data_IF_904569811046
#
_entry.id   IF_904569811046
#
_cell.length_a   1.000
_cell.length_b   1.000
_cell.length_c   1.000
_cell.angle_alpha   90.00
_cell.angle_beta   90.00
_cell.angle_gamma   90.00
#
_symmetry.space_group_name_H-M   'P 1'
#
loop_
_entity.id
_entity.type
_entity.pdbx_description
1 polymer ?
2 non-polymer ?
3 non-polymer ?
4 non-polymer ?
5 non-polymer ?
6 non-polymer ?
7 water ?
#
# COMPACT_ATOMS: atom_id res chain seq x y z
N UNK A 4 -9.94 -14.96 -27.92
CA UNK A 4 -9.78 -15.69 -26.67
C UNK A 4 -9.34 -14.79 -25.53
N UNK A 5 -8.12 -14.29 -25.59
CA UNK A 5 -7.57 -13.56 -24.45
C UNK A 5 -7.82 -12.06 -24.58
N UNK A 6 -7.91 -11.39 -23.43
CA UNK A 6 -8.19 -9.96 -23.44
C UNK A 6 -6.99 -9.13 -23.87
N UNK A 7 -5.77 -9.59 -23.57
CA UNK A 7 -4.57 -8.89 -24.02
C UNK A 7 -4.19 -9.38 -25.42
N UNK A 8 -3.88 -8.44 -26.32
CA UNK A 8 -3.44 -8.86 -27.66
C UNK A 8 -1.98 -9.32 -27.67
N UNK A 9 -1.20 -8.96 -26.65
CA UNK A 9 0.12 -9.54 -26.46
C UNK A 9 0.50 -9.37 -25.00
N UNK A 10 1.37 -10.26 -24.52
CA UNK A 10 1.75 -10.28 -23.11
C UNK A 10 2.92 -9.33 -22.86
N UNK A 11 2.65 -8.04 -23.03
CA UNK A 11 3.66 -6.99 -22.90
C UNK A 11 3.02 -5.77 -22.28
N UNK A 12 3.86 -4.81 -21.89
CA UNK A 12 3.31 -3.57 -21.35
C UNK A 12 2.48 -2.84 -22.40
N UNK A 13 2.92 -2.92 -23.67
CA UNK A 13 2.13 -2.36 -24.76
C UNK A 13 0.75 -3.00 -24.84
N UNK A 14 0.68 -4.33 -24.69
CA UNK A 14 -0.61 -5.00 -24.70
C UNK A 14 -1.50 -4.56 -23.56
N UNK A 15 -0.92 -4.37 -22.38
CA UNK A 15 -1.69 -3.89 -21.24
C UNK A 15 -2.22 -2.48 -21.49
N UNK A 16 -1.39 -1.60 -22.04
CA UNK A 16 -1.84 -0.23 -22.28
C UNK A 16 -2.97 -0.20 -23.30
N UNK A 17 -2.83 -0.95 -24.39
CA UNK A 17 -3.91 -1.04 -25.37
C UNK A 17 -5.20 -1.54 -24.73
N UNK A 18 -5.09 -2.55 -23.87
CA UNK A 18 -6.26 -3.05 -23.17
C UNK A 18 -6.86 -1.98 -22.26
N UNK A 19 -6.01 -1.27 -21.52
CA UNK A 19 -6.50 -0.24 -20.61
C UNK A 19 -7.30 0.82 -21.35
N UNK A 20 -6.85 1.20 -22.54
CA UNK A 20 -7.57 2.25 -23.24
C UNK A 20 -8.72 1.73 -24.10
N UNK A 21 -8.93 0.42 -24.13
CA UNK A 21 -10.10 -0.16 -24.75
C UNK A 21 -11.31 -0.04 -23.83
N UNK A 22 -12.51 -0.14 -24.43
CA UNK A 22 -13.73 -0.07 -23.64
C UNK A 22 -13.88 -1.27 -22.71
N UNK A 23 -13.12 -2.34 -22.94
CA UNK A 23 -13.24 -3.51 -22.07
C UNK A 23 -12.67 -3.29 -20.68
N UNK A 24 -11.78 -2.32 -20.52
CA UNK A 24 -11.10 -2.10 -19.25
C UNK A 24 -11.67 -0.85 -18.61
N UNK A 25 -12.53 -1.03 -17.61
CA UNK A 25 -13.12 0.10 -16.91
C UNK A 25 -12.74 0.18 -15.45
N UNK A 26 -12.38 -0.94 -14.82
CA UNK A 26 -12.17 -0.99 -13.38
C UNK A 26 -10.85 -1.66 -13.04
N UNK A 27 -9.95 -0.90 -12.42
CA UNK A 27 -8.60 -1.36 -12.10
C UNK A 27 -8.46 -1.48 -10.60
N UNK A 28 -7.96 -2.63 -10.13
CA UNK A 28 -7.55 -2.80 -8.74
C UNK A 28 -6.03 -2.76 -8.68
N UNK A 29 -5.48 -1.91 -7.81
CA UNK A 29 -4.06 -1.93 -7.53
C UNK A 29 -3.80 -2.70 -6.23
N UNK A 30 -2.78 -3.53 -6.26
CA UNK A 30 -2.23 -4.19 -5.08
C UNK A 30 -0.79 -3.71 -4.93
N UNK A 31 -0.47 -3.04 -3.83
CA UNK A 31 0.83 -2.40 -3.74
C UNK A 31 1.52 -2.76 -2.44
N UNK A 32 2.86 -2.79 -2.49
CA UNK A 32 3.72 -3.09 -1.38
C UNK A 32 4.91 -2.15 -1.30
N UNK A 33 5.93 -2.57 -0.55
CA UNK A 33 7.00 -1.66 -0.13
C UNK A 33 7.77 -1.09 -1.31
N UNK A 34 7.77 -1.78 -2.46
CA UNK A 34 8.52 -1.31 -3.62
C UNK A 34 8.02 0.00 -4.20
N UNK A 35 6.75 0.36 -3.94
CA UNK A 35 6.27 1.62 -4.48
C UNK A 35 6.73 2.79 -3.62
N UNK A 36 7.33 2.52 -2.46
CA UNK A 36 7.75 3.59 -1.57
C UNK A 36 9.25 3.66 -1.33
N UNK A 37 10.04 2.70 -1.85
CA UNK A 37 11.47 2.75 -1.56
C UNK A 37 12.11 4.02 -2.14
N UNK A 38 11.58 4.53 -3.24
CA UNK A 38 12.05 5.80 -3.80
C UNK A 38 11.74 6.98 -2.90
N UNK A 39 10.84 6.83 -1.94
CA UNK A 39 10.50 7.91 -1.01
C UNK A 39 11.46 7.99 0.16
N UNK A 40 12.31 6.98 0.35
CA UNK A 40 13.34 7.04 1.36
C UNK A 40 12.83 7.12 2.77
N UNK A 41 11.64 6.58 3.02
CA UNK A 41 11.11 6.52 4.39
C UNK A 41 11.78 5.37 5.13
N UNK A 42 12.23 5.57 6.37
CA UNK A 42 12.76 4.44 7.15
C UNK A 42 11.73 3.33 7.25
N UNK A 43 12.16 2.11 6.92
CA UNK A 43 11.25 0.98 6.92
C UNK A 43 11.00 0.55 8.36
N UNK A 44 9.78 0.82 8.84
CA UNK A 44 9.51 0.72 10.27
C UNK A 44 9.43 -0.74 10.72
N UNK A 45 9.04 -1.65 9.84
CA UNK A 45 8.85 -3.05 10.20
C UNK A 45 10.00 -3.92 9.72
N UNK A 54 19.17 -4.02 17.69
CA UNK A 54 18.63 -2.72 18.06
C UNK A 54 17.68 -2.82 19.26
N UNK A 55 16.79 -3.81 19.22
CA UNK A 55 15.78 -3.99 20.26
C UNK A 55 16.31 -4.69 21.50
N UNK A 56 17.57 -5.13 21.48
CA UNK A 56 18.15 -5.82 22.63
C UNK A 56 18.03 -4.98 23.90
N UNK A 57 18.12 -3.65 23.78
CA UNK A 57 18.08 -2.78 24.95
C UNK A 57 16.71 -2.70 25.60
N UNK A 58 15.66 -3.17 24.94
CA UNK A 58 14.32 -3.14 25.52
C UNK A 58 13.97 -4.41 26.26
N UNK A 59 14.81 -5.43 26.20
CA UNK A 59 14.64 -6.67 26.98
C UNK A 59 13.28 -7.31 26.68
N UNK A 60 12.99 -7.47 25.40
CA UNK A 60 11.71 -8.02 25.00
C UNK A 60 11.69 -9.53 25.26
N UNK A 61 10.56 -10.07 25.73
CA UNK A 61 10.49 -11.53 25.95
C UNK A 61 10.54 -12.32 24.66
N UNK A 62 10.20 -11.70 23.52
CA UNK A 62 10.35 -12.27 22.19
C UNK A 62 10.40 -11.09 21.24
N UNK A 63 11.17 -11.17 20.15
CA UNK A 63 11.34 -9.99 19.28
C UNK A 63 10.06 -9.33 18.82
N UNK A 64 9.04 -10.13 18.47
CA UNK A 64 7.80 -9.58 17.94
C UNK A 64 6.97 -8.85 18.99
N UNK A 65 7.39 -8.89 20.26
CA UNK A 65 6.63 -8.23 21.32
C UNK A 65 6.48 -6.74 21.06
N UNK A 66 7.47 -6.13 20.38
CA UNK A 66 7.41 -4.70 20.11
C UNK A 66 6.25 -4.35 19.18
N UNK A 67 5.72 -5.33 18.46
CA UNK A 67 4.57 -5.12 17.57
C UNK A 67 3.36 -5.95 18.00
N UNK A 68 3.30 -6.36 19.26
CA UNK A 68 2.21 -7.17 19.80
C UNK A 68 1.33 -6.32 20.70
N UNK A 69 0.02 -6.45 20.54
CA UNK A 69 -0.90 -5.49 21.15
C UNK A 69 -0.89 -5.61 22.68
N UNK A 70 -0.86 -6.84 23.22
CA UNK A 70 -0.88 -7.00 24.67
C UNK A 70 0.41 -6.46 25.29
N UNK A 71 1.56 -6.78 24.69
CA UNK A 71 2.80 -6.20 25.17
C UNK A 71 2.78 -4.69 25.08
N UNK A 72 2.30 -4.15 23.96
CA UNK A 72 2.24 -2.70 23.78
C UNK A 72 1.44 -2.06 24.90
N UNK A 73 0.32 -2.66 25.28
CA UNK A 73 -0.45 -2.10 26.39
C UNK A 73 0.30 -2.24 27.71
N UNK A 74 1.17 -3.25 27.85
CA UNK A 74 1.97 -3.34 29.07
C UNK A 74 3.15 -2.38 29.04
N UNK A 75 3.94 -2.41 27.96
CA UNK A 75 5.17 -1.62 27.85
C UNK A 75 5.17 -0.93 26.50
N UNK A 76 4.59 0.26 26.39
CA UNK A 76 4.52 0.94 25.08
C UNK A 76 5.80 1.66 24.70
N UNK A 77 6.69 1.91 25.65
CA UNK A 77 7.84 2.77 25.40
C UNK A 77 8.78 2.25 24.31
N UNK A 78 9.09 0.95 24.22
CA UNK A 78 9.94 0.50 23.10
C UNK A 78 9.36 0.87 21.73
N UNK A 79 8.06 0.66 21.53
CA UNK A 79 7.44 0.99 20.25
C UNK A 79 7.63 2.46 19.90
N UNK A 80 7.34 3.36 20.86
CA UNK A 80 7.42 4.78 20.55
C UNK A 80 8.86 5.27 20.42
N UNK A 81 9.81 4.64 21.11
CA UNK A 81 11.20 4.97 20.89
C UNK A 81 11.64 4.57 19.48
N UNK A 82 11.20 3.39 19.03
CA UNK A 82 11.51 2.98 17.66
C UNK A 82 10.81 3.88 16.64
N UNK A 83 9.61 4.36 16.97
CA UNK A 83 8.88 5.25 16.05
C UNK A 83 9.57 6.60 15.96
N UNK A 84 10.14 7.10 17.05
CA UNK A 84 10.92 8.32 16.97
C UNK A 84 12.17 8.10 16.12
N UNK A 85 12.87 6.98 16.35
CA UNK A 85 14.11 6.72 15.61
C UNK A 85 13.88 6.67 14.11
N UNK A 86 12.79 6.03 13.68
CA UNK A 86 12.53 5.79 12.25
C UNK A 86 11.52 6.76 11.65
N UNK A 87 11.20 7.85 12.34
CA UNK A 87 10.31 8.84 11.77
C UNK A 87 10.95 9.40 10.50
N UNK A 88 10.23 9.46 9.38
CA UNK A 88 10.85 9.91 8.13
C UNK A 88 11.14 11.40 8.15
N UNK A 89 12.13 11.80 7.35
CA UNK A 89 12.41 13.22 7.24
C UNK A 89 11.34 14.00 6.50
N UNK A 90 10.51 13.30 5.74
CA UNK A 90 9.49 13.88 4.89
C UNK A 90 8.56 12.76 4.46
N UNK A 91 7.29 13.09 4.23
CA UNK A 91 6.34 12.14 3.65
C UNK A 91 6.04 12.61 2.22
N UNK A 92 6.85 12.17 1.27
CA UNK A 92 6.69 12.58 -0.12
C UNK A 92 6.37 11.37 -0.99
N UNK A 93 5.14 11.22 -1.49
CA UNK A 93 4.81 10.06 -2.33
C UNK A 93 5.61 10.04 -3.62
N UNK A 94 5.67 8.85 -4.22
CA UNK A 94 6.46 8.61 -5.42
C UNK A 94 5.61 8.76 -6.67
N UNK A 95 6.29 8.66 -7.82
CA UNK A 95 5.62 8.59 -9.11
C UNK A 95 4.54 7.50 -9.09
N UNK A 96 4.81 6.36 -8.47
CA UNK A 96 3.83 5.28 -8.42
C UNK A 96 2.55 5.72 -7.71
N UNK A 97 2.70 6.38 -6.56
CA UNK A 97 1.51 6.84 -5.84
C UNK A 97 0.71 7.80 -6.70
N UNK A 98 1.39 8.74 -7.37
CA UNK A 98 0.64 9.69 -8.18
C UNK A 98 0.09 9.05 -9.43
N UNK A 99 0.71 7.96 -9.92
CA UNK A 99 0.08 7.22 -11.01
C UNK A 99 -1.27 6.67 -10.57
N UNK A 100 -1.37 6.22 -9.31
CA UNK A 100 -2.67 5.75 -8.84
C UNK A 100 -3.66 6.89 -8.67
N UNK A 101 -3.18 8.06 -8.24
CA UNK A 101 -4.05 9.24 -8.23
C UNK A 101 -4.55 9.57 -9.64
N UNK A 102 -3.69 9.45 -10.65
CA UNK A 102 -4.13 9.66 -12.03
C UNK A 102 -5.20 8.63 -12.43
N UNK A 103 -4.99 7.36 -12.07
CA UNK A 103 -6.02 6.35 -12.33
C UNK A 103 -7.34 6.78 -11.75
N UNK A 104 -7.32 7.27 -10.51
CA UNK A 104 -8.52 7.78 -9.87
C UNK A 104 -9.12 8.94 -10.68
N UNK A 105 -8.28 9.89 -11.09
CA UNK A 105 -8.76 11.04 -11.84
C UNK A 105 -9.36 10.64 -13.18
N UNK A 106 -8.80 9.61 -13.81
CA UNK A 106 -9.31 9.12 -15.09
C UNK A 106 -10.55 8.26 -14.93
N UNK A 107 -11.05 8.07 -13.71
CA UNK A 107 -12.23 7.26 -13.46
C UNK A 107 -12.03 5.77 -13.61
N UNK A 108 -10.78 5.29 -13.47
CA UNK A 108 -10.44 3.90 -13.65
C UNK A 108 -10.14 3.14 -12.36
N UNK A 109 -9.98 3.83 -11.22
CA UNK A 109 -9.53 3.16 -9.99
C UNK A 109 -10.74 2.60 -9.24
N UNK A 110 -10.86 1.28 -9.17
CA UNK A 110 -11.86 0.68 -8.29
C UNK A 110 -11.37 0.68 -6.85
N UNK A 111 -10.13 0.25 -6.63
CA UNK A 111 -9.60 0.15 -5.28
C UNK A 111 -8.09 0.00 -5.32
N UNK A 112 -7.43 0.55 -4.31
CA UNK A 112 -6.02 0.29 -4.04
C UNK A 112 -5.92 -0.47 -2.73
N UNK A 113 -5.45 -1.71 -2.79
CA UNK A 113 -5.13 -2.50 -1.60
C UNK A 113 -3.64 -2.32 -1.33
N UNK A 114 -3.29 -1.89 -0.12
CA UNK A 114 -1.90 -1.62 0.19
C UNK A 114 -1.47 -2.40 1.42
N UNK A 115 -0.25 -2.92 1.38
CA UNK A 115 0.45 -3.51 2.51
C UNK A 115 1.24 -2.47 3.29
N UNK A 116 1.31 -1.25 2.80
CA UNK A 116 2.20 -0.25 3.37
C UNK A 116 1.47 0.52 4.49
N UNK A 117 2.25 0.93 5.49
CA UNK A 117 1.73 1.71 6.61
C UNK A 117 2.21 3.16 6.56
N UNK A 118 2.91 3.55 5.48
CA UNK A 118 3.65 4.80 5.46
C UNK A 118 2.83 6.03 5.09
N UNK A 119 1.51 5.88 4.87
CA UNK A 119 0.53 6.95 4.63
C UNK A 119 0.62 7.55 3.22
N UNK A 120 1.55 7.12 2.38
CA UNK A 120 1.81 7.90 1.16
C UNK A 120 0.65 7.83 0.18
N UNK A 121 -0.14 6.75 0.21
CA UNK A 121 -1.35 6.70 -0.61
C UNK A 121 -2.29 7.86 -0.30
N UNK A 122 -2.46 8.16 0.99
CA UNK A 122 -3.34 9.26 1.40
C UNK A 122 -2.76 10.61 1.02
N UNK A 123 -1.44 10.78 1.23
CA UNK A 123 -0.78 12.02 0.88
C UNK A 123 -0.91 12.30 -0.62
N UNK A 124 -0.86 11.25 -1.45
CA UNK A 124 -0.97 11.36 -2.89
C UNK A 124 -2.39 11.62 -3.36
N UNK A 125 -3.37 11.59 -2.48
CA UNK A 125 -4.72 11.95 -2.86
C UNK A 125 -5.69 10.80 -3.03
N UNK A 126 -5.34 9.59 -2.61
CA UNK A 126 -6.33 8.52 -2.58
C UNK A 126 -7.14 8.66 -1.30
N UNK A 127 -8.46 8.62 -1.44
CA UNK A 127 -9.34 8.86 -0.31
C UNK A 127 -9.66 7.56 0.41
N UNK A 128 -10.29 7.67 1.58
CA UNK A 128 -10.59 6.48 2.38
C UNK A 128 -11.38 5.46 1.58
N UNK A 129 -12.35 5.90 0.79
CA UNK A 129 -13.15 4.96 0.01
C UNK A 129 -12.34 4.26 -1.08
N UNK A 130 -11.24 4.87 -1.56
CA UNK A 130 -10.38 4.26 -2.56
C UNK A 130 -9.43 3.21 -1.99
N UNK A 131 -9.27 3.13 -0.68
CA UNK A 131 -8.16 2.41 -0.06
C UNK A 131 -8.66 1.26 0.80
N UNK A 132 -7.91 0.17 0.75
CA UNK A 132 -7.93 -0.88 1.75
C UNK A 132 -6.52 -0.95 2.30
N UNK A 133 -6.31 -0.40 3.49
CA UNK A 133 -5.00 -0.45 4.13
C UNK A 133 -4.96 -1.75 4.91
N UNK A 134 -4.48 -2.81 4.22
CA UNK A 134 -4.63 -4.15 4.75
C UNK A 134 -3.83 -4.36 6.01
N UNK A 135 -2.73 -3.62 6.18
CA UNK A 135 -1.91 -3.71 7.38
C UNK A 135 -2.06 -2.50 8.28
N UNK A 136 -3.06 -1.66 8.02
CA UNK A 136 -3.28 -0.44 8.76
C UNK A 136 -2.42 0.71 8.26
N UNK A 137 -2.34 1.75 9.10
CA UNK A 137 -1.63 2.96 8.71
C UNK A 137 -1.18 3.72 9.93
N UNK A 138 -0.08 4.46 9.78
CA UNK A 138 0.38 5.44 10.75
C UNK A 138 -0.42 6.74 10.70
N UNK A 139 -1.24 6.96 9.67
CA UNK A 139 -1.78 8.30 9.44
C UNK A 139 -2.76 8.72 10.53
N UNK A 140 -3.54 7.77 11.05
CA UNK A 140 -4.46 8.03 12.15
C UNK A 140 -4.13 7.10 13.31
N UNK A 141 -4.50 7.54 14.52
CA UNK A 141 -4.26 6.79 15.73
C UNK A 141 -5.53 6.83 16.58
N UNK A 142 -5.68 5.86 17.47
CA UNK A 142 -6.85 5.83 18.32
C UNK A 142 -6.47 5.44 19.73
N UNK A 143 -7.15 6.08 20.68
CA UNK A 143 -7.21 5.59 22.05
C UNK A 143 -7.53 4.09 22.04
N UNK A 144 -6.80 3.34 22.87
CA UNK A 144 -7.00 1.89 22.90
C UNK A 144 -8.17 1.44 23.74
N UNK A 145 -8.79 2.32 24.53
CA UNK A 145 -9.95 1.92 25.34
C UNK A 145 -11.17 1.73 24.46
N UNK A 146 -11.79 0.55 24.55
CA UNK A 146 -12.88 0.21 23.64
C UNK A 146 -14.04 1.19 23.80
N UNK A 147 -14.27 1.68 25.01
CA UNK A 147 -15.40 2.56 25.29
C UNK A 147 -15.12 4.01 24.93
N UNK A 148 -13.92 4.31 24.41
CA UNK A 148 -13.56 5.68 24.06
C UNK A 148 -13.17 5.77 22.59
N UNK A 149 -12.05 5.19 22.19
CA UNK A 149 -11.61 5.14 20.79
C UNK A 149 -11.47 6.53 20.15
N UNK A 150 -11.14 7.53 20.96
CA UNK A 150 -10.87 8.88 20.45
C UNK A 150 -9.78 8.83 19.39
N UNK A 151 -10.03 9.47 18.23
CA UNK A 151 -9.10 9.46 17.10
C UNK A 151 -8.18 10.68 17.13
N UNK A 152 -6.92 10.48 16.77
CA UNK A 152 -5.91 11.52 16.79
C UNK A 152 -5.15 11.50 15.47
N UNK A 153 -4.83 12.67 14.93
CA UNK A 153 -4.12 12.75 13.66
C UNK A 153 -2.60 12.68 13.83
N UNK A 154 -1.92 12.62 12.69
CA UNK A 154 -0.48 12.42 12.65
C UNK A 154 0.28 13.52 13.39
N UNK A 155 -0.13 14.78 13.24
CA UNK A 155 0.61 15.87 13.86
C UNK A 155 0.64 15.75 15.39
N UNK A 156 -0.50 15.35 15.97
CA UNK A 156 -0.59 15.17 17.42
C UNK A 156 0.40 14.10 17.89
N UNK A 157 0.39 12.96 17.22
CA UNK A 157 1.29 11.88 17.60
C UNK A 157 2.75 12.26 17.42
N UNK A 158 3.07 12.94 16.31
CA UNK A 158 4.45 13.39 16.11
C UNK A 158 4.91 14.29 17.25
N UNK A 159 4.05 15.23 17.66
CA UNK A 159 4.39 16.09 18.79
C UNK A 159 4.70 15.27 20.03
N UNK A 160 3.85 14.27 20.33
CA UNK A 160 4.11 13.42 21.50
C UNK A 160 5.40 12.63 21.35
N UNK A 161 5.62 12.06 20.16
CA UNK A 161 6.72 11.12 19.94
C UNK A 161 8.06 11.83 20.04
N UNK A 162 8.21 12.96 19.36
CA UNK A 162 9.48 13.67 19.43
C UNK A 162 9.71 14.34 20.77
N UNK A 163 8.65 14.57 21.54
CA UNK A 163 8.81 14.97 22.94
C UNK A 163 9.21 13.80 23.83
N UNK A 164 9.25 12.58 23.29
CA UNK A 164 9.45 11.36 24.07
C UNK A 164 8.48 11.29 25.24
N UNK A 165 7.27 11.77 25.00
CA UNK A 165 6.13 11.64 25.91
C UNK A 165 5.23 10.55 25.36
N UNK A 166 4.95 9.53 26.17
CA UNK A 166 4.07 8.46 25.71
C UNK A 166 2.67 9.03 25.45
N UNK A 167 2.13 8.89 24.25
CA UNK A 167 0.81 9.50 23.93
C UNK A 167 -0.32 8.86 24.73
N UNK A 168 -1.06 9.69 25.44
CA UNK A 168 -2.20 9.28 26.23
C UNK A 168 -3.43 10.03 25.75
N UNK A 169 -4.59 9.39 25.83
CA UNK A 169 -5.83 10.00 25.39
C UNK A 169 -6.21 11.17 26.29
N UNK A 170 -6.59 12.29 25.68
CA UNK A 170 -7.04 13.43 26.46
C UNK A 170 -8.35 13.15 27.20
N UNK A 171 -9.18 12.24 26.69
CA UNK A 171 -10.49 12.01 27.29
C UNK A 171 -10.44 11.04 28.46
N UNK A 172 -9.66 9.95 28.33
CA UNK A 172 -9.65 8.90 29.35
C UNK A 172 -8.26 8.50 29.82
N UNK A 173 -7.18 9.07 29.26
CA UNK A 173 -5.79 8.81 29.63
C UNK A 173 -5.31 7.40 29.29
N UNK A 174 -6.04 6.64 28.48
CA UNK A 174 -5.49 5.39 27.97
C UNK A 174 -4.44 5.68 26.92
N UNK A 175 -3.63 4.67 26.64
CA UNK A 175 -2.66 4.77 25.55
C UNK A 175 -3.34 5.08 24.22
N UNK A 176 -2.63 5.82 23.37
CA UNK A 176 -3.07 6.05 21.99
C UNK A 176 -2.11 5.31 21.07
N UNK A 177 -2.67 4.49 20.19
CA UNK A 177 -1.91 3.61 19.33
C UNK A 177 -2.11 4.00 17.86
N UNK A 178 -1.05 4.13 17.07
CA UNK A 178 -1.26 4.28 15.62
C UNK A 178 -2.05 3.10 15.06
N UNK A 179 -2.83 3.38 14.01
CA UNK A 179 -3.75 2.40 13.45
C UNK A 179 -3.05 1.34 12.60
N UNK A 180 -1.85 0.94 12.99
CA UNK A 180 -1.18 -0.22 12.41
C UNK A 180 -1.80 -1.49 12.98
N UNK A 181 -1.93 -2.52 12.15
CA UNK A 181 -2.34 -3.84 12.61
C UNK A 181 -1.16 -4.49 13.34
N UNK A 182 -1.27 -4.60 14.66
CA UNK A 182 -0.26 -5.28 15.47
C UNK A 182 -0.49 -6.79 15.47
N UNK A 183 0.53 -7.54 15.88
CA UNK A 183 0.33 -8.95 16.17
C UNK A 183 -0.73 -9.11 17.25
N UNK A 184 -1.51 -10.19 17.14
CA UNK A 184 -2.63 -10.39 18.03
C UNK A 184 -3.86 -9.62 17.66
N UNK A 185 -3.80 -8.79 16.63
CA UNK A 185 -4.96 -8.10 16.07
C UNK A 185 -5.33 -8.77 14.74
N UNK A 186 -6.60 -8.68 14.39
CA UNK A 186 -7.04 -9.21 13.11
C UNK A 186 -6.94 -8.14 12.04
N UNK A 187 -6.87 -8.60 10.78
CA UNK A 187 -6.93 -7.69 9.66
C UNK A 187 -8.23 -6.90 9.70
N UNK A 188 -8.24 -5.70 9.10
CA UNK A 188 -9.47 -4.89 9.12
C UNK A 188 -10.60 -5.62 8.44
N UNK A 189 -11.81 -5.50 9.00
CA UNK A 189 -12.96 -6.15 8.38
C UNK A 189 -13.18 -5.63 6.95
N UNK A 190 -12.79 -4.38 6.72
CA UNK A 190 -12.89 -3.77 5.40
C UNK A 190 -12.11 -4.57 4.35
N UNK A 191 -11.01 -5.20 4.73
CA UNK A 191 -10.27 -6.01 3.76
C UNK A 191 -11.16 -7.11 3.20
N UNK A 192 -11.90 -7.81 4.07
CA UNK A 192 -12.71 -8.93 3.61
C UNK A 192 -13.96 -8.46 2.88
N UNK A 193 -14.62 -7.43 3.39
CA UNK A 193 -15.84 -6.94 2.73
C UNK A 193 -15.52 -6.39 1.34
N UNK A 194 -14.47 -5.57 1.25
CA UNK A 194 -14.10 -5.04 -0.04
C UNK A 194 -13.64 -6.13 -0.98
N UNK A 195 -12.84 -7.10 -0.51
CA UNK A 195 -12.41 -8.19 -1.38
C UNK A 195 -13.62 -8.88 -2.00
N UNK A 196 -14.58 -9.28 -1.16
CA UNK A 196 -15.76 -10.00 -1.62
C UNK A 196 -16.54 -9.23 -2.67
N UNK A 197 -16.52 -7.90 -2.62
CA UNK A 197 -17.25 -7.20 -3.67
C UNK A 197 -16.37 -6.81 -4.87
N UNK A 198 -15.17 -6.29 -4.61
CA UNK A 198 -14.36 -5.73 -5.67
C UNK A 198 -13.97 -6.77 -6.70
N UNK A 199 -13.71 -8.00 -6.26
CA UNK A 199 -13.15 -8.91 -7.27
C UNK A 199 -14.23 -9.50 -8.18
N UNK A 200 -15.51 -9.20 -7.94
CA UNK A 200 -16.55 -9.48 -8.94
C UNK A 200 -16.51 -8.49 -10.09
N UNK A 201 -15.83 -7.36 -9.90
CA UNK A 201 -15.99 -6.18 -10.76
C UNK A 201 -14.72 -5.80 -11.50
N UNK A 202 -13.61 -6.47 -11.26
CA UNK A 202 -12.30 -5.97 -11.67
C UNK A 202 -12.02 -6.39 -13.12
N UNK A 203 -11.48 -5.44 -13.88
CA UNK A 203 -11.05 -5.66 -15.26
C UNK A 203 -9.54 -5.78 -15.41
N UNK A 204 -8.78 -5.27 -14.44
CA UNK A 204 -7.32 -5.30 -14.53
C UNK A 204 -6.77 -5.27 -13.12
N UNK A 205 -5.77 -6.11 -12.86
CA UNK A 205 -5.03 -6.05 -11.61
C UNK A 205 -3.64 -5.48 -11.92
N UNK A 206 -3.32 -4.35 -11.27
CA UNK A 206 -1.97 -3.78 -11.29
C UNK A 206 -1.31 -4.10 -9.96
N UNK A 207 -0.31 -4.98 -9.99
CA UNK A 207 0.41 -5.44 -8.81
C UNK A 207 1.76 -4.75 -8.83
N UNK A 208 2.00 -3.83 -7.90
CA UNK A 208 3.19 -2.99 -7.97
C UNK A 208 3.98 -3.05 -6.67
N UNK A 209 5.27 -3.35 -6.77
CA UNK A 209 6.16 -3.26 -5.63
C UNK A 209 5.84 -4.19 -4.49
N UNK A 210 5.23 -5.34 -4.78
CA UNK A 210 5.08 -6.39 -3.77
C UNK A 210 5.55 -7.72 -4.35
N UNK A 211 6.21 -8.51 -3.51
CA UNK A 211 6.63 -9.85 -3.86
C UNK A 211 5.58 -10.91 -3.54
N UNK A 212 4.40 -10.50 -3.05
CA UNK A 212 3.27 -11.40 -2.86
C UNK A 212 3.66 -12.59 -2.00
N UNK A 213 4.37 -12.32 -0.90
CA UNK A 213 4.82 -13.37 0.01
C UNK A 213 4.05 -13.41 1.32
N UNK A 214 3.45 -12.31 1.74
CA UNK A 214 2.75 -12.24 3.02
C UNK A 214 1.26 -12.42 2.78
N UNK A 215 0.62 -13.40 3.56
CA UNK A 215 -0.78 -13.82 3.54
C UNK A 215 -1.58 -13.04 4.58
N UNK A 216 -2.89 -12.85 4.35
CA UNK A 216 -3.67 -13.27 3.16
C UNK A 216 -3.55 -12.30 1.99
N UNK A 217 -2.69 -11.28 2.07
CA UNK A 217 -2.62 -10.29 0.99
C UNK A 217 -2.27 -10.93 -0.35
N UNK A 218 -1.28 -11.84 -0.35
CA UNK A 218 -0.88 -12.47 -1.60
C UNK A 218 -2.05 -13.19 -2.28
N UNK A 219 -2.83 -13.93 -1.49
CA UNK A 219 -3.95 -14.69 -2.03
C UNK A 219 -4.91 -13.83 -2.85
N UNK A 220 -4.83 -12.50 -2.72
CA UNK A 220 -5.71 -11.63 -3.49
C UNK A 220 -5.63 -11.92 -4.98
N UNK A 221 -4.45 -12.26 -5.49
CA UNK A 221 -4.36 -12.38 -6.94
C UNK A 221 -5.21 -13.53 -7.45
N UNK A 222 -5.43 -14.55 -6.62
CA UNK A 222 -6.26 -15.68 -7.00
C UNK A 222 -7.75 -15.40 -6.92
N UNK A 223 -8.13 -14.22 -6.43
CA UNK A 223 -9.53 -13.82 -6.35
C UNK A 223 -10.00 -13.15 -7.64
N UNK A 224 -9.08 -12.87 -8.56
CA UNK A 224 -9.47 -12.26 -9.81
C UNK A 224 -10.22 -13.27 -10.67
N UNK A 225 -11.17 -12.81 -11.47
CA UNK A 225 -11.71 -13.66 -12.52
C UNK A 225 -10.59 -14.18 -13.42
N UNK A 226 -10.83 -15.36 -13.98
CA UNK A 226 -9.81 -16.03 -14.79
C UNK A 226 -9.40 -15.19 -16.00
N UNK A 227 -10.31 -14.36 -16.53
CA UNK A 227 -9.96 -13.58 -17.71
C UNK A 227 -9.21 -12.29 -17.40
N UNK A 228 -9.19 -11.84 -16.15
CA UNK A 228 -8.67 -10.52 -15.79
C UNK A 228 -7.15 -10.45 -15.98
N UNK A 229 -6.63 -9.58 -16.85
CA UNK A 229 -5.18 -9.44 -16.94
C UNK A 229 -4.56 -8.93 -15.65
N UNK A 230 -3.34 -9.38 -15.41
CA UNK A 230 -2.60 -9.04 -14.20
C UNK A 230 -1.21 -8.57 -14.62
N UNK A 231 -0.91 -7.30 -14.36
CA UNK A 231 0.40 -6.73 -14.66
C UNK A 231 1.18 -6.59 -13.36
N UNK A 232 2.35 -7.21 -13.29
CA UNK A 232 3.31 -7.03 -12.19
C UNK A 232 4.36 -6.00 -12.60
N UNK A 233 4.48 -4.93 -11.83
CA UNK A 233 5.57 -3.96 -11.96
C UNK A 233 6.41 -4.09 -10.70
N UNK A 234 7.60 -4.65 -10.82
CA UNK A 234 8.37 -5.01 -9.64
C UNK A 234 9.82 -5.18 -10.03
N UNK A 235 10.72 -5.00 -9.06
CA UNK A 235 12.13 -5.21 -9.34
C UNK A 235 12.41 -6.66 -9.75
N UNK A 236 11.67 -7.61 -9.18
CA UNK A 236 11.85 -9.03 -9.44
C UNK A 236 10.50 -9.66 -9.81
N UNK A 237 10.57 -10.70 -10.64
CA UNK A 237 9.39 -11.51 -10.92
C UNK A 237 8.87 -12.12 -9.62
N UNK A 238 7.56 -12.17 -9.46
CA UNK A 238 6.95 -12.65 -8.23
C UNK A 238 5.55 -13.16 -8.49
N UNK A 239 5.02 -13.91 -7.52
CA UNK A 239 3.66 -14.37 -7.54
C UNK A 239 3.42 -15.66 -8.29
N UNK A 240 4.45 -16.24 -8.89
CA UNK A 240 4.30 -17.54 -9.54
C UNK A 240 4.11 -18.63 -8.49
N UNK A 241 3.52 -19.74 -8.92
CA UNK A 241 3.32 -20.87 -8.03
C UNK A 241 4.67 -21.38 -7.53
N UNK A 242 4.71 -21.75 -6.25
CA UNK A 242 5.96 -22.15 -5.63
C UNK A 242 6.22 -23.62 -5.91
N UNK A 243 7.32 -23.98 -6.57
CA UNK A 243 7.59 -25.40 -6.84
C UNK A 243 7.60 -26.27 -5.59
N UNK A 244 7.76 -25.66 -4.40
CA UNK A 244 7.83 -26.41 -3.15
C UNK A 244 6.47 -26.48 -2.45
N UNK A 245 5.88 -25.33 -2.14
CA UNK A 245 4.60 -25.25 -1.43
C UNK A 245 3.51 -26.12 -2.05
N UNK A 253 -3.74 -20.70 -8.73
CA UNK A 253 -4.09 -19.41 -9.30
C UNK A 253 -2.96 -18.41 -9.35
N UNK A 254 -1.72 -18.90 -9.29
CA UNK A 254 -0.54 -18.06 -9.31
C UNK A 254 -0.31 -17.39 -10.66
N UNK A 255 0.65 -16.46 -10.66
CA UNK A 255 1.06 -15.78 -11.88
C UNK A 255 1.69 -16.75 -12.86
N UNK A 256 1.28 -16.71 -14.12
CA UNK A 256 1.90 -17.50 -15.18
C UNK A 256 2.35 -16.51 -16.24
N UNK A 257 3.61 -16.10 -16.18
CA UNK A 257 4.16 -15.17 -17.15
C UNK A 257 4.71 -15.87 -18.39
N UNK A 258 5.24 -17.08 -18.23
CA UNK A 258 6.22 -17.62 -19.17
C UNK A 258 5.93 -19.01 -19.71
N UNK A 259 4.95 -19.73 -19.17
CA UNK A 259 4.69 -21.04 -19.76
C UNK A 259 4.02 -20.85 -21.13
N UNK A 260 3.99 -21.92 -21.93
CA UNK A 260 3.24 -21.76 -23.18
C UNK A 260 1.74 -21.71 -22.95
N UNK A 261 1.28 -21.87 -21.71
CA UNK A 261 -0.11 -21.66 -21.37
C UNK A 261 -0.39 -20.25 -20.89
N UNK A 262 0.65 -19.42 -20.75
CA UNK A 262 0.45 -18.04 -20.29
C UNK A 262 -0.49 -17.31 -21.23
N UNK A 263 -1.43 -16.57 -20.65
CA UNK A 263 -2.41 -15.86 -21.47
C UNK A 263 -2.82 -14.49 -20.94
N UNK A 264 -2.48 -14.11 -19.71
CA UNK A 264 -3.00 -12.86 -19.17
C UNK A 264 -2.07 -12.15 -18.21
N UNK A 265 -0.91 -12.72 -17.86
CA UNK A 265 -0.06 -12.17 -16.80
C UNK A 265 1.20 -11.58 -17.46
N UNK A 266 1.56 -10.36 -17.08
CA UNK A 266 2.67 -9.65 -17.68
C UNK A 266 3.59 -9.17 -16.58
N UNK A 267 4.92 -9.33 -16.76
CA UNK A 267 5.92 -8.88 -15.82
C UNK A 267 6.76 -7.77 -16.45
N UNK A 268 6.79 -6.60 -15.81
CA UNK A 268 7.71 -5.53 -16.15
C UNK A 268 8.67 -5.38 -14.99
N UNK A 269 9.96 -5.62 -15.24
CA UNK A 269 10.96 -5.76 -14.20
C UNK A 269 11.85 -4.52 -14.16
N UNK A 270 11.78 -3.79 -13.05
CA UNK A 270 12.59 -2.62 -12.87
C UNK A 270 12.10 -1.85 -11.66
N UNK A 271 12.63 -0.65 -11.47
CA UNK A 271 12.11 0.22 -10.40
C UNK A 271 10.65 0.55 -10.67
N UNK A 272 9.82 0.52 -9.62
CA UNK A 272 8.39 0.74 -9.81
C UNK A 272 8.11 2.10 -10.42
N UNK A 273 8.89 3.12 -10.04
CA UNK A 273 8.74 4.45 -10.63
C UNK A 273 8.91 4.40 -12.14
N UNK A 274 9.96 3.72 -12.61
CA UNK A 274 10.21 3.65 -14.04
C UNK A 274 9.14 2.84 -14.76
N UNK A 275 8.60 1.80 -14.12
CA UNK A 275 7.52 1.05 -14.73
C UNK A 275 6.26 1.88 -14.89
N UNK A 276 5.90 2.62 -13.84
CA UNK A 276 4.75 3.51 -13.95
C UNK A 276 4.98 4.60 -14.99
N UNK A 277 6.21 5.14 -15.07
CA UNK A 277 6.50 6.12 -16.10
C UNK A 277 6.32 5.53 -17.49
N UNK A 278 6.81 4.31 -17.69
CA UNK A 278 6.71 3.68 -19.01
C UNK A 278 5.26 3.44 -19.39
N UNK A 279 4.44 2.96 -18.45
CA UNK A 279 3.04 2.74 -18.74
C UNK A 279 2.32 4.05 -19.02
N UNK A 280 2.60 5.09 -18.23
CA UNK A 280 1.98 6.38 -18.45
C UNK A 280 2.34 6.91 -19.83
N UNK A 281 3.60 6.71 -20.25
CA UNK A 281 4.02 7.13 -21.59
C UNK A 281 3.20 6.42 -22.66
N UNK A 282 3.05 5.10 -22.54
CA UNK A 282 2.22 4.38 -23.51
C UNK A 282 0.80 4.92 -23.54
N UNK A 283 0.25 5.28 -22.38
CA UNK A 283 -1.12 5.75 -22.30
C UNK A 283 -1.29 7.20 -22.75
N UNK A 284 -0.22 7.91 -23.05
CA UNK A 284 -0.31 9.34 -23.32
C UNK A 284 -0.49 10.20 -22.08
N UNK A 285 -0.16 9.67 -20.92
CA UNK A 285 -0.36 10.35 -19.65
C UNK A 285 0.93 10.98 -19.10
N UNK A 286 2.05 10.89 -19.81
CA UNK A 286 3.32 11.26 -19.17
C UNK A 286 3.32 12.73 -18.78
N UNK A 287 2.79 13.61 -19.63
CA UNK A 287 2.78 15.02 -19.25
C UNK A 287 1.89 15.26 -18.05
N UNK A 288 0.69 14.67 -18.05
CA UNK A 288 -0.21 14.80 -16.91
C UNK A 288 0.45 14.31 -15.63
N UNK A 289 1.13 13.16 -15.71
CA UNK A 289 1.76 12.58 -14.53
C UNK A 289 2.93 13.44 -14.05
N UNK A 290 3.78 13.87 -14.97
CA UNK A 290 4.88 14.78 -14.61
C UNK A 290 4.34 16.03 -13.95
N UNK A 291 3.30 16.65 -14.52
CA UNK A 291 2.78 17.89 -13.97
C UNK A 291 2.21 17.66 -12.58
N UNK A 292 1.48 16.56 -12.39
CA UNK A 292 0.93 16.22 -11.07
C UNK A 292 2.03 16.03 -10.04
N UNK A 293 3.02 15.17 -10.36
CA UNK A 293 4.10 14.90 -9.42
C UNK A 293 4.86 16.17 -9.09
N UNK A 294 5.24 16.94 -10.11
CA UNK A 294 6.03 18.15 -9.86
C UNK A 294 5.27 19.13 -8.97
N UNK A 295 3.97 19.31 -9.23
CA UNK A 295 3.16 20.20 -8.41
C UNK A 295 3.03 19.71 -6.97
N UNK A 296 2.72 18.43 -6.79
CA UNK A 296 2.52 17.91 -5.44
C UNK A 296 3.84 17.89 -4.65
N UNK A 297 4.93 17.46 -5.28
CA UNK A 297 6.25 17.52 -4.64
C UNK A 297 6.61 18.94 -4.27
N UNK A 298 6.38 19.90 -5.18
CA UNK A 298 6.66 21.29 -4.86
C UNK A 298 5.85 21.73 -3.65
N UNK A 299 4.58 21.33 -3.59
CA UNK A 299 3.73 21.70 -2.46
C UNK A 299 4.26 21.11 -1.16
N UNK A 300 4.68 19.85 -1.19
CA UNK A 300 5.22 19.22 0.01
C UNK A 300 6.55 19.88 0.41
N UNK A 301 7.42 20.17 -0.55
CA UNK A 301 8.71 20.81 -0.29
C UNK A 301 8.53 22.21 0.27
N UNK A 302 7.42 22.87 -0.09
CA UNK A 302 7.16 24.25 0.28
C UNK A 302 6.35 24.36 1.55
N UNK A 303 6.08 23.26 2.24
CA UNK A 303 5.29 23.31 3.47
C UNK A 303 6.03 24.18 4.50
N UNK A 304 5.43 25.32 4.84
CA UNK A 304 6.06 26.28 5.76
C UNK A 304 5.25 26.41 7.05
X LIG B 1 -9.71 7.59 25.32
X LIG C 1 5.89 -9.20 0.14
X LIG D 1 7.91 -16.50 -7.02
X LIG D 1 7.29 -15.87 -8.23
X LIG D 1 8.10 -18.28 -7.30
X LIG D 1 9.66 -16.02 -6.95
X LIG E 1 10.67 -4.56 1.57
X LIG E 1 9.77 -5.06 2.57
X LIG E 1 11.63 -3.57 2.21
X LIG E 1 10.90 -2.68 3.08
X LIG F 1 -6.94 7.52 -21.28
X LIG F 1 -6.87 8.89 -20.87
X LIG F 1 -7.97 6.79 -20.43
X LIG F 1 -7.90 5.40 -20.75
X LIG G 1 -14.51 2.14 -10.24
X LIG G 1 -15.90 2.07 -10.59
X LIG G 1 -13.74 2.91 -11.30
X LIG G 1 -14.30 2.64 -12.59
X LIG H 1 7.80 6.27 11.62
X LIG H 1 7.19 6.97 12.64
X LIG H 1 4.05 8.65 12.97
X LIG H 1 5.94 7.53 12.37
X LIG H 1 7.76 5.30 9.31
X LIG H 1 5.94 6.74 10.24
X LIG H 1 7.17 6.13 10.39
X LIG H 1 3.31 9.02 14.19
X LIG H 1 2.02 9.26 13.95
X LIG H 1 3.36 8.06 15.11
X LIG H 1 3.81 10.12 14.76
X LIG H 1 9.07 5.20 9.29
X LIG H 1 5.31 7.43 11.20
X LIG H 1 5.33 8.17 13.39
X LIG H 1 6.78 4.51 8.21
#
# INVERSE_FOLDING_TARGET
GHMERLLDELTLEGVARYMQSERCRRVICLVGAGISTSAGIPDFRSPSTGLYDNLEKYHLPYPEAIFEISYFKKHPEPFFALAKELYPGQFKPTICHYFMRLLKDKGLLLRCYTQNIDTLERIAGLEQEDLVEAHGTFYTSHCVSASCRHEYPLSWMKEKIFSEVTPKCEDCQSLVKPDIVFFGESLPARFFSCMQSDFLKVDLLLVMGTSLQVQPFASLISKAPLSTPRLLINKEKAGQSDPFLGMIMGLGGGMDFDSKKAYRDVAWLGECDQGCLALAELLGWKKELEDLVRREHASIDAQS
ZN ZN
CL CL
DMS S O C1 C2
EDO C1 O1 C2 O2
EDO C1 O1 C2 O2
EDO C1 O1 C2 O2
A1IBX C14 C13 C8 C6 C2 C4 C3 C9 F10 F11 F12 N1 N5 O7 S15
#
